data_IF_453584646089
#
_entry.id   IF_453584646089
#
_cell.length_a   1.000
_cell.length_b   1.000
_cell.length_c   1.000
_cell.angle_alpha   90.00
_cell.angle_beta   90.00
_cell.angle_gamma   90.00
#
_symmetry.space_group_name_H-M   'P 1'
#
loop_
_entity.id
_entity.type
_entity.pdbx_description
1 polymer ?
#
# COMPACT_ATOMS: atom_id res chain seq x y z
N UNK A 1 37.14 -30.54 -7.04
CA UNK A 1 36.28 -30.11 -7.30
C UNK A 1 35.74 -30.40 -5.84
N UNK A 2 34.53 -29.16 -5.94
CA UNK A 2 32.99 -29.27 -4.89
C UNK A 2 32.84 -27.97 -5.13
N UNK A 3 31.86 -27.26 -6.44
CA UNK A 3 30.31 -27.16 -6.02
C UNK A 3 30.11 -26.62 -5.31
N UNK A 4 30.35 -25.48 -6.03
CA UNK A 4 29.38 -24.52 -7.10
C UNK A 4 27.97 -24.36 -6.28
N UNK A 5 27.97 -22.74 -6.43
CA UNK A 5 26.60 -22.37 -6.11
C UNK A 5 26.36 -21.65 -4.46
N UNK A 6 26.95 -19.92 -4.48
CA UNK A 6 26.15 -18.70 -5.02
C UNK A 6 24.76 -19.02 -4.32
N UNK A 7 24.19 -18.96 -3.19
CA UNK A 7 23.36 -18.01 -1.97
C UNK A 7 23.48 -16.71 -3.15
N UNK A 8 22.41 -16.38 -3.51
CA UNK A 8 22.01 -15.04 -4.13
C UNK A 8 21.71 -14.41 -2.97
N UNK A 9 22.00 -13.63 -2.57
CA UNK A 9 22.01 -12.77 -1.88
C UNK A 9 20.64 -11.97 -2.28
N UNK A 10 19.08 -12.06 -1.83
CA UNK A 10 18.04 -11.19 -2.26
C UNK A 10 18.56 -9.84 -1.29
N UNK A 11 18.00 -9.04 -2.30
CA UNK A 11 18.63 -7.56 -2.17
C UNK A 11 18.07 -7.38 -0.37
N UNK A 12 19.37 -7.25 0.59
CA UNK A 12 19.00 -6.71 1.86
C UNK A 12 18.21 -5.35 1.64
N UNK A 13 17.42 -5.57 1.71
CA UNK A 13 16.57 -4.75 2.65
C UNK A 13 16.11 -5.11 3.91
N UNK A 14 16.91 -4.65 4.95
CA UNK A 14 17.26 -5.02 5.89
C UNK A 14 16.27 -5.43 6.94
N UNK A 15 16.65 -6.67 7.27
CA UNK A 15 15.43 -7.10 8.19
C UNK A 15 14.65 -6.32 9.39
N UNK A 16 15.66 -5.37 9.82
CA UNK A 16 15.38 -4.12 10.42
C UNK A 16 14.28 -3.61 9.70
N UNK A 17 14.16 -3.04 8.55
CA UNK A 17 13.12 -2.29 7.82
C UNK A 17 12.25 -2.85 7.58
N UNK A 18 12.02 -4.33 7.48
CA UNK A 18 10.94 -4.87 7.28
C UNK A 18 10.17 -5.07 8.98
N UNK A 19 10.53 -5.36 9.57
CA UNK A 19 10.29 -5.61 11.14
C UNK A 19 9.47 -4.01 11.70
N UNK A 20 10.16 -2.91 11.05
CA UNK A 20 10.01 -1.67 11.32
C UNK A 20 8.35 -1.31 10.47
N UNK A 21 8.55 -2.06 9.61
CA UNK A 21 7.34 -1.78 8.16
C UNK A 21 6.31 -2.40 9.09
N UNK A 22 6.52 -3.59 9.07
CA UNK A 22 5.56 -4.29 9.45
C UNK A 22 4.80 -3.93 11.16
N UNK A 23 5.76 -3.62 12.20
CA UNK A 23 5.08 -2.69 13.17
C UNK A 23 4.27 -1.81 13.22
N UNK A 24 4.40 -0.72 11.96
CA UNK A 24 3.94 0.35 11.79
C UNK A 24 2.29 0.25 11.48
N UNK A 25 2.39 -1.05 10.26
CA UNK A 25 1.30 -1.28 9.60
C UNK A 25 0.17 -1.94 10.71
N UNK A 26 0.86 -3.07 11.63
CA UNK A 26 -0.29 -3.75 12.67
C UNK A 26 -0.49 -2.33 13.60
N UNK A 27 0.29 -1.16 13.61
CA UNK A 27 -0.24 -0.01 15.00
C UNK A 27 -1.02 0.45 13.95
N UNK A 28 -1.63 0.99 12.98
CA UNK A 28 -2.12 1.20 12.09
C UNK A 28 -3.28 0.89 11.98
N UNK A 29 -3.16 -0.58 11.54
CA UNK A 29 -4.76 -1.54 11.74
C UNK A 29 -5.19 -1.54 12.93
N UNK A 30 -4.53 -1.05 13.96
CA UNK A 30 -5.65 -1.29 15.41
C UNK A 30 -6.43 -2.31 15.69
N UNK A 31 -5.99 -4.06 15.26
CA UNK A 31 -6.69 -4.94 15.07
C UNK A 31 -7.48 -5.36 14.10
N UNK A 32 -7.70 -4.31 13.31
CA UNK A 32 -8.38 -4.80 11.85
C UNK A 32 -7.89 -5.57 11.05
N UNK A 33 -8.17 -6.56 10.09
CA UNK A 33 -7.88 -7.30 9.25
C UNK A 33 -6.95 -6.69 8.39
N UNK A 34 -5.96 -7.30 7.62
CA UNK A 34 -4.71 -6.41 7.00
C UNK A 34 -4.54 -7.12 5.91
N UNK A 35 -4.97 -6.76 4.49
CA UNK A 35 -4.76 -7.56 3.18
C UNK A 35 -3.43 -6.67 2.31
N UNK A 36 -3.07 -7.71 1.82
CA UNK A 36 -2.10 -6.80 0.25
C UNK A 36 -3.01 -7.42 -0.91
N UNK A 37 -2.27 -6.37 -1.57
CA UNK A 37 -3.03 -6.22 -2.69
C UNK A 37 -2.12 -5.77 -3.65
N UNK A 38 -1.85 -6.81 -4.57
CA UNK A 38 -0.89 -6.54 -5.55
C UNK A 38 -1.73 -6.64 -6.97
N UNK A 39 -1.59 -5.60 -7.46
CA UNK A 39 -2.34 -5.20 -8.78
C UNK A 39 -1.44 -4.36 -10.38
N UNK A 40 -1.47 -5.10 -10.78
CA UNK A 40 -0.11 -4.76 -12.00
C UNK A 40 -0.98 -3.23 -13.13
N UNK A 41 -0.53 -2.28 -12.79
CA UNK A 41 -0.90 -1.08 -12.72
C UNK A 41 -0.29 -0.81 -14.63
N UNK A 42 -1.22 -0.99 -15.69
CA UNK A 42 -0.59 -0.54 -17.02
C UNK A 42 -0.35 0.88 -17.34
N UNK A 43 0.87 0.91 -18.11
CA UNK A 43 1.17 2.60 -18.52
C UNK A 43 0.47 3.21 -19.07
N UNK A 44 -0.74 2.96 -19.22
CA UNK A 44 -1.83 3.61 -20.46
C UNK A 44 -2.80 4.25 -19.13
N UNK A 45 -3.43 3.73 -18.31
CA UNK A 45 -4.65 3.92 -17.41
C UNK A 45 -4.38 3.65 -16.05
N UNK A 46 -5.14 4.20 -15.15
CA UNK A 46 -5.07 4.14 -13.66
C UNK A 46 -5.80 2.36 -13.26
N UNK A 47 -5.46 2.37 -12.01
CA UNK A 47 -6.10 1.13 -11.52
C UNK A 47 -7.26 1.03 -11.11
N UNK A 48 -8.54 2.24 -11.54
CA UNK A 48 -9.64 2.80 -11.46
C UNK A 48 -10.61 2.72 -9.82
N UNK A 49 -9.77 3.27 -8.75
CA UNK A 49 -10.40 3.24 -7.87
C UNK A 49 -10.43 4.95 -7.17
N UNK A 50 -10.44 5.99 -6.27
CA UNK A 50 -10.59 7.26 -5.87
C UNK A 50 -10.21 6.89 -4.39
N UNK A 51 -9.89 8.17 -4.02
CA UNK A 51 -9.60 7.67 -2.21
C UNK A 51 -9.90 9.64 -2.25
N UNK A 52 -10.88 9.36 -0.30
CA UNK A 52 -10.43 10.66 0.24
C UNK A 52 -9.58 10.58 1.60
N UNK A 53 -8.99 12.04 2.11
CA UNK A 53 -8.43 11.94 2.95
C UNK A 53 -9.39 12.19 4.23
N UNK A 54 -9.67 11.57 5.27
CA UNK A 54 -10.45 11.72 6.60
C UNK A 54 -9.65 11.72 7.68
N UNK A 55 -9.30 13.06 8.42
CA UNK A 55 -9.33 13.37 9.67
C UNK A 55 -10.10 12.93 10.70
N UNK A 56 -9.47 11.98 11.68
CA UNK A 56 -9.72 11.55 12.93
C UNK A 56 -9.50 12.69 13.52
N UNK A 57 -10.67 13.44 14.28
CA UNK A 57 -11.09 13.98 15.05
C UNK A 57 -10.44 14.16 16.60
N UNK A 58 -10.54 12.65 16.71
CA UNK A 58 -10.20 12.29 17.69
C UNK A 58 -8.45 12.37 18.31
N UNK A 59 -7.67 12.01 17.10
CA UNK A 59 -6.58 11.98 17.45
C UNK A 59 -5.46 12.87 16.52
N UNK A 60 -6.09 13.43 15.56
CA UNK A 60 -5.66 14.39 14.64
C UNK A 60 -5.03 13.27 13.31
N UNK A 61 -4.96 12.49 12.87
CA UNK A 61 -4.09 11.16 12.43
C UNK A 61 -5.70 11.66 10.86
N UNK A 62 -4.49 11.85 9.91
CA UNK A 62 -5.31 11.67 8.67
C UNK A 62 -4.91 10.65 8.00
N UNK A 63 -6.21 9.49 7.66
CA UNK A 63 -6.08 8.26 6.72
C UNK A 63 -6.45 8.50 5.47
N UNK A 64 -5.78 7.84 4.24
CA UNK A 64 -6.75 7.52 2.98
C UNK A 64 -7.36 6.38 2.67
N UNK A 65 -8.46 6.79 2.70
CA UNK A 65 -9.71 5.66 2.21
C UNK A 65 -10.10 5.80 1.02
N UNK A 66 -10.43 4.46 0.47
CA UNK A 66 -11.18 4.16 -0.47
C UNK A 66 -12.74 4.86 -0.83
N UNK A 67 -13.00 5.89 -1.68
CA UNK A 67 -13.92 6.48 -1.78
C UNK A 67 -14.84 5.50 -2.88
N UNK A 68 -14.62 4.93 -3.89
CA UNK A 68 -14.84 4.45 -4.91
C UNK A 68 -14.48 3.21 -5.39
N UNK A 69 -14.78 2.38 -6.32
CA UNK A 69 -14.21 1.09 -7.74
C UNK A 69 -14.62 1.05 -8.29
N UNK A 70 -14.05 1.90 -9.24
CA UNK A 70 -14.83 1.80 -10.56
C UNK A 70 -15.48 0.47 -11.37
N UNK A 71 -16.59 0.46 -11.58
CA UNK A 71 -17.11 -0.74 -12.68
C UNK A 71 -16.42 -1.03 -13.40
N UNK A 72 -15.96 -2.26 -13.89
CA UNK A 72 -14.67 -2.69 -15.00
C UNK A 72 -13.68 -2.33 -14.76
N UNK A 73 -13.27 -1.69 -13.96
CA UNK A 73 -11.84 -1.63 -13.67
C UNK A 73 -10.90 -2.56 -13.24
N UNK A 74 -9.25 -2.10 -13.24
CA UNK A 74 -8.52 -3.11 -12.64
C UNK A 74 -8.76 -3.62 -11.32
N UNK A 75 -8.95 -2.80 -10.94
CA UNK A 75 -9.59 -2.79 -9.23
C UNK A 75 -10.75 -3.97 -8.93
N UNK A 76 -11.53 -3.07 -9.33
CA UNK A 76 -12.69 -3.80 -9.56
C UNK A 76 -12.92 -5.24 -10.18
N UNK A 77 -11.96 -6.05 -10.87
CA UNK A 77 -12.07 -7.14 -11.56
C UNK A 77 -11.27 -7.78 -10.40
N UNK A 78 -9.87 -7.55 -10.17
CA UNK A 78 -9.50 -8.04 -8.48
C UNK A 78 -10.10 -8.61 -7.99
N UNK A 79 -11.65 -7.50 -7.07
CA UNK A 79 -12.27 -7.84 -6.30
C UNK A 79 -12.23 -7.78 -5.03
N UNK A 80 -10.37 -7.47 -4.33
CA UNK A 80 -10.19 -7.88 -3.15
C UNK A 80 -10.24 -6.17 -2.64
N UNK A 81 -9.70 -5.15 -3.16
CA UNK A 81 -10.64 -3.49 -2.90
C UNK A 81 -11.66 -3.58 -2.67
N UNK A 82 -12.04 -2.70 -1.76
CA UNK A 82 -13.45 -2.13 -1.40
C UNK A 82 -13.43 -0.68 -1.37
N UNK A 83 -14.82 0.07 -1.21
CA UNK A 83 -15.25 1.63 -0.94
C UNK A 83 -15.15 1.10 0.66
N UNK A 84 -14.94 2.52 1.13
CA UNK A 84 -14.78 2.36 2.93
C UNK A 84 -13.13 1.70 3.23
N UNK A 85 -12.46 1.08 2.52
CA UNK A 85 -10.91 0.29 3.01
C UNK A 85 -10.42 1.46 3.17
N UNK A 86 -9.73 1.24 4.30
CA UNK A 86 -8.46 2.23 4.57
C UNK A 86 -7.26 1.41 3.57
N UNK A 87 -5.94 2.74 3.10
CA UNK A 87 -4.56 2.46 2.62
C UNK A 87 -4.28 2.65 3.48
N UNK A 88 -3.07 1.65 4.38
CA UNK A 88 -1.89 1.96 5.03
C UNK A 88 -0.89 1.75 4.55
N UNK A 89 -0.08 1.66 3.48
CA UNK A 89 0.84 1.97 2.79
C UNK A 89 0.61 1.53 1.11
N UNK A 90 1.27 1.95 0.33
CA UNK A 90 1.99 2.07 -1.13
C UNK A 90 3.02 1.32 -0.97
N UNK A 91 3.59 0.16 -2.20
CA UNK A 91 4.64 0.29 -2.30
C UNK A 91 6.30 0.14 -1.06
N UNK A 92 5.45 -0.70 -0.26
CA UNK A 92 6.29 -0.75 1.32
C UNK A 92 6.45 0.60 2.03
N UNK A 93 5.64 1.09 1.15
CA UNK A 93 5.97 3.17 2.05
C UNK A 93 4.67 3.10 3.14
N UNK A 94 4.54 3.22 4.33
CA UNK A 94 3.75 3.62 5.53
C UNK A 94 3.11 5.14 5.00
N UNK A 95 1.68 5.01 5.02
CA UNK A 95 0.77 6.38 4.51
C UNK A 95 0.54 6.89 6.48
N UNK A 96 1.50 6.95 7.08
CA UNK A 96 1.85 7.10 8.69
C UNK A 96 1.52 8.78 8.78
N UNK A 97 1.69 9.28 10.03
CA UNK A 97 1.64 10.30 10.31
C UNK A 97 3.21 10.94 9.53
N UNK A 98 3.97 10.37 9.07
CA UNK A 98 5.11 11.59 8.57
C UNK A 98 4.86 11.82 6.97
N UNK A 99 3.73 11.09 6.76
CA UNK A 99 3.32 10.92 4.92
C UNK A 99 2.06 12.58 4.65
N UNK A 100 2.30 13.52 4.01
CA UNK A 100 1.34 14.59 3.88
C UNK A 100 0.31 13.52 3.30
N UNK A 101 -1.22 14.02 2.90
CA UNK A 101 -1.77 13.80 2.22
C UNK A 101 -1.61 14.15 0.63
N UNK A 102 -0.59 15.15 0.53
CA UNK A 102 -0.30 15.20 -1.13
C UNK A 102 0.33 14.19 -1.79
N UNK A 103 1.81 13.96 -0.40
CA UNK A 103 2.27 12.36 -1.05
C UNK A 103 1.59 11.57 -1.56
N UNK A 104 1.04 10.93 -0.10
CA UNK A 104 -0.02 9.98 -0.04
C UNK A 104 -0.53 10.00 -1.43
N UNK A 105 -1.14 10.80 -2.29
CA UNK A 105 -1.73 10.78 -3.64
C UNK A 105 -0.60 10.61 -4.58
N UNK A 106 0.55 11.67 -4.22
CA UNK A 106 1.62 11.08 -5.35
C UNK A 106 1.89 9.83 -5.61
N UNK A 107 2.00 8.90 -3.97
CA UNK A 107 2.89 8.11 -4.35
C UNK A 107 1.36 6.53 -5.00
N UNK A 108 0.12 6.85 -4.74
CA UNK A 108 -0.86 5.78 -5.33
C UNK A 108 -0.98 6.67 -7.06
N UNK A 109 -0.39 7.72 -7.56
CA UNK A 109 -0.31 8.26 -8.54
C UNK A 109 0.97 7.88 -9.36
N UNK A 110 2.12 7.82 -8.72
CA UNK A 110 3.29 7.27 -9.51
C UNK A 110 3.86 5.71 -9.39
N UNK A 111 2.90 5.26 -8.66
CA UNK A 111 2.78 3.80 -8.17
C UNK A 111 3.22 2.79 -9.78
N UNK A 112 3.91 2.43 -10.62
CA UNK A 112 3.90 1.53 -11.17
C UNK A 112 4.34 0.22 -11.52
N UNK A 113 4.04 -0.87 -11.78
CA UNK A 113 4.08 -2.29 -11.13
C UNK A 113 2.94 -2.41 -9.86
N UNK A 114 2.94 -3.68 -9.52
CA UNK A 114 2.34 -4.51 -8.32
C UNK A 114 2.47 -3.40 -7.35
N UNK A 115 0.87 -3.59 -6.23
CA UNK A 115 0.62 -2.57 -5.12
C UNK A 115 0.51 -3.77 -4.21
#
# INVERSE_FOLDING_TARGET
GNIQNDKQMAPLISRFEVDDFNLIIQKMAKGREIEYIDIEKPSNRGLGFSVIALKNQSFGEVGIFVKEVQPGSIAARDQRLKENDQILAVNHTPLDLNISHQQAILLLQQSTGSL
#
